data_IF_953125452304
#
_entry.id   IF_953125452304
#
_cell.length_a   1.000
_cell.length_b   1.000
_cell.length_c   1.000
_cell.angle_alpha   90.00
_cell.angle_beta   90.00
_cell.angle_gamma   90.00
#
_symmetry.space_group_name_H-M   'P 1'
#
loop_
_entity.id
_entity.type
_entity.pdbx_description
1 polymer ?
#
# COMPACT_ATOMS: atom_id res chain seq x y z
N UNK A 1 -13.21 -7.25 5.05
CA UNK A 1 -13.95 -8.42 5.90
C UNK A 1 -15.48 -8.16 5.95
N UNK A 2 -16.31 -8.01 4.92
CA UNK A 2 -17.45 -7.61 4.82
C UNK A 2 -18.91 -8.38 4.30
N UNK A 3 -17.96 -9.48 4.19
CA UNK A 3 -18.65 -11.49 3.88
C UNK A 3 -18.23 -11.82 5.16
N UNK A 4 -19.57 -12.64 5.70
CA UNK A 4 -19.16 -13.83 6.85
C UNK A 4 -18.73 -14.93 6.03
N UNK A 5 -17.58 -14.58 5.65
CA UNK A 5 -16.28 -16.39 4.61
C UNK A 5 -15.90 -16.86 5.45
N UNK A 6 -16.44 -18.05 5.99
CA UNK A 6 -15.97 -19.08 7.02
C UNK A 6 -15.08 -19.93 5.79
N UNK A 7 -13.84 -20.01 5.89
CA UNK A 7 -12.78 -20.60 5.16
C UNK A 7 -12.34 -21.66 5.95
N UNK A 8 -12.29 -22.80 5.74
CA UNK A 8 -11.69 -24.14 6.33
C UNK A 8 -10.74 -24.80 5.77
N UNK A 9 -9.76 -25.23 6.90
CA UNK A 9 -8.68 -25.87 6.20
C UNK A 9 -8.66 -26.71 5.11
N UNK A 10 -9.97 -27.94 5.75
CA UNK A 10 -10.63 -28.97 5.09
C UNK A 10 -11.05 -28.76 3.30
N UNK A 11 -11.33 -27.19 3.31
CA UNK A 11 -11.98 -27.05 2.10
C UNK A 11 -10.70 -26.96 0.95
N UNK A 12 -9.45 -26.71 1.58
CA UNK A 12 -7.98 -26.77 0.43
C UNK A 12 -7.13 -27.96 1.39
N UNK A 13 -6.87 -28.73 1.55
CA UNK A 13 -6.19 -29.41 1.98
C UNK A 13 -4.31 -29.40 1.56
N UNK A 14 -4.44 -28.92 0.08
CA UNK A 14 -2.84 -28.94 -1.01
C UNK A 14 -2.76 -27.17 -0.55
N UNK A 15 -3.47 -26.45 0.28
CA UNK A 15 -2.97 -25.13 -0.08
C UNK A 15 -2.10 -24.80 0.95
N UNK A 16 -0.46 -24.44 0.55
CA UNK A 16 0.78 -23.95 1.58
C UNK A 16 0.84 -22.61 1.61
N UNK A 17 0.49 -22.02 0.40
CA UNK A 17 1.50 -20.72 0.04
C UNK A 17 -0.43 -19.82 -0.21
N UNK A 18 -0.21 -18.92 -0.07
CA UNK A 18 -1.05 -17.69 0.06
C UNK A 18 -0.08 -16.21 -0.34
N UNK A 19 -0.15 -15.99 -1.19
CA UNK A 19 0.28 -14.62 -2.37
C UNK A 19 -0.58 -13.48 -2.24
N UNK A 20 -0.60 -12.40 -1.45
CA UNK A 20 -1.37 -11.02 -1.66
C UNK A 20 -0.30 -9.81 -2.42
N UNK A 21 -0.87 -9.08 -2.88
CA UNK A 21 -0.03 -8.19 -3.70
C UNK A 21 -1.15 -7.15 -4.37
N UNK A 22 -1.11 -5.93 -5.03
CA UNK A 22 -1.90 -5.03 -5.43
C UNK A 22 -2.11 -3.96 -4.42
N UNK A 23 -2.04 -4.12 -3.29
CA UNK A 23 -2.19 -3.19 -2.02
C UNK A 23 -1.33 -3.71 -0.81
N UNK A 24 -1.04 -3.05 0.29
CA UNK A 24 -0.28 -3.40 1.19
C UNK A 24 -1.32 -4.11 2.14
N UNK A 25 -0.73 -5.28 2.36
CA UNK A 25 -1.53 -6.84 2.98
C UNK A 25 -2.06 -6.13 4.67
N UNK A 26 -3.07 -5.35 5.05
CA UNK A 26 -2.87 -5.00 6.40
C UNK A 26 -2.55 -6.27 7.34
N UNK A 27 -1.86 -6.07 8.53
CA UNK A 27 -1.53 -6.97 9.95
C UNK A 27 -2.70 -7.69 10.62
N UNK A 28 -3.93 -7.09 10.32
CA UNK A 28 -4.99 -7.71 10.72
C UNK A 28 -5.64 -8.73 9.88
N UNK A 29 -5.21 -8.72 8.49
CA UNK A 29 -5.72 -9.58 7.76
C UNK A 29 -4.51 -10.93 7.51
N UNK A 30 -3.56 -10.69 7.68
CA UNK A 30 -2.02 -11.56 7.93
C UNK A 30 -2.70 -12.42 8.89
N UNK A 31 -3.35 -11.79 10.34
CA UNK A 31 -3.53 -12.50 11.69
C UNK A 31 -4.79 -13.38 11.34
N UNK A 32 -5.64 -12.54 10.38
CA UNK A 32 -7.04 -13.42 10.25
C UNK A 32 -6.68 -14.41 9.33
N UNK A 33 -6.22 -14.49 8.02
CA UNK A 33 -5.81 -15.61 7.51
C UNK A 33 -4.84 -16.76 7.94
N UNK A 34 -4.24 -16.42 8.77
CA UNK A 34 -3.91 -17.07 9.64
C UNK A 34 -4.32 -18.02 10.79
N UNK A 35 -4.98 -17.56 11.52
CA UNK A 35 -6.40 -18.17 12.26
C UNK A 35 -6.92 -19.20 11.14
N UNK A 36 -7.48 -18.94 10.22
CA UNK A 36 -8.70 -19.79 9.42
C UNK A 36 -7.30 -20.48 8.67
N UNK A 37 -5.97 -20.63 8.75
CA UNK A 37 -4.63 -21.28 7.98
C UNK A 37 -3.98 -21.22 8.29
N UNK A 38 -3.77 -21.93 9.41
CA UNK A 38 -2.99 -22.20 10.49
C UNK A 38 -1.06 -22.29 9.98
N UNK A 39 -1.64 -23.44 9.00
CA UNK A 39 0.20 -23.82 8.71
C UNK A 39 -0.12 -23.26 7.06
N UNK A 40 -0.99 -22.17 6.75
CA UNK A 40 -0.52 -21.59 4.94
C UNK A 40 0.34 -20.37 5.53
N UNK A 41 1.60 -20.46 4.50
CA UNK A 41 2.92 -19.21 4.84
C UNK A 41 1.78 -18.20 3.72
N UNK A 42 1.99 -17.18 4.40
CA UNK A 42 1.39 -15.97 3.84
C UNK A 42 2.38 -15.21 3.24
N UNK A 43 2.44 -14.51 2.04
CA UNK A 43 3.55 -13.72 1.06
C UNK A 43 2.51 -12.48 0.98
N UNK A 44 3.13 -11.28 1.60
CA UNK A 44 2.77 -10.05 0.83
C UNK A 44 3.92 -9.60 -0.45
N UNK A 45 3.31 -9.09 -1.20
CA UNK A 45 4.00 -9.05 -2.54
C UNK A 45 4.08 -7.48 -2.97
N UNK A 46 5.30 -6.52 -3.34
CA UNK A 46 5.52 -5.28 -4.39
C UNK A 46 6.17 -5.76 -5.20
N UNK A 47 5.53 -5.04 -6.18
CA UNK A 47 6.65 -5.44 -7.41
C UNK A 47 5.87 -3.94 -8.11
N UNK A 48 5.55 -4.67 -10.09
CA UNK A 48 5.03 -3.26 -10.83
C UNK A 48 4.67 -4.06 -11.72
N UNK A 49 3.91 -3.89 -12.74
CA UNK A 49 3.15 -4.23 -14.08
C UNK A 49 4.30 -4.47 -15.28
N UNK A 50 4.94 -3.12 -15.28
CA UNK A 50 5.97 -2.93 -16.22
C UNK A 50 7.36 -3.56 -16.13
N UNK A 51 8.03 -4.03 -15.19
CA UNK A 51 9.05 -5.17 -14.84
C UNK A 51 8.24 -6.53 -14.32
N UNK A 52 7.46 -6.73 -14.88
CA UNK A 52 6.59 -8.55 -14.81
C UNK A 52 7.15 -8.43 -13.52
N UNK A 53 7.45 -8.36 -12.65
CA UNK A 53 8.40 -9.19 -11.33
C UNK A 53 7.77 -8.22 -9.91
N UNK A 54 8.22 -9.11 -8.95
CA UNK A 54 8.15 -9.09 -7.69
C UNK A 54 9.76 -7.84 -7.28
N UNK A 55 9.53 -6.94 -6.39
CA UNK A 55 11.60 -6.08 -5.81
C UNK A 55 11.03 -6.92 -4.39
N UNK A 56 10.13 -7.13 -3.69
CA UNK A 56 9.56 -7.47 -2.62
C UNK A 56 8.77 -8.79 -2.69
N UNK A 57 8.89 -10.03 -1.72
CA UNK A 57 8.12 -11.26 -1.29
C UNK A 57 8.79 -11.34 -0.17
N UNK A 58 8.12 -13.12 -0.14
CA UNK A 58 8.53 -14.10 0.62
C UNK A 58 9.42 -15.24 0.12
N UNK A 59 10.09 -15.52 1.44
CA UNK A 59 10.96 -16.62 1.26
C UNK A 59 10.37 -17.78 2.43
N UNK A 60 10.50 -18.93 2.25
CA UNK A 60 9.85 -20.33 3.27
C UNK A 60 10.61 -20.38 4.44
N UNK A 61 12.34 -19.54 3.93
CA UNK A 61 13.30 -19.94 5.37
C UNK A 61 13.27 -19.10 6.34
N UNK A 62 12.69 -17.35 5.60
CA UNK A 62 12.61 -16.98 6.32
C UNK A 62 11.13 -16.58 7.38
N UNK A 63 11.01 -16.11 9.11
CA UNK A 63 10.14 -15.50 9.68
C UNK A 63 9.13 -14.86 8.81
N UNK A 64 7.58 -14.71 9.17
CA UNK A 64 6.96 -13.91 8.38
C UNK A 64 6.35 -13.01 9.89
N UNK A 65 6.49 -11.58 9.41
CA UNK A 65 5.80 -10.94 10.32
C UNK A 65 4.24 -9.91 9.65
N UNK A 66 3.43 -9.71 10.81
CA UNK A 66 2.20 -9.27 10.01
C UNK A 66 2.34 -7.98 9.78
N UNK A 67 1.84 -7.78 8.50
CA UNK A 67 2.18 -6.17 8.17
C UNK A 67 3.42 -6.05 7.15
N UNK A 68 4.56 -6.91 7.35
CA UNK A 68 5.78 -6.89 6.39
C UNK A 68 6.05 -7.97 5.30
N UNK A 69 6.76 -7.29 4.71
CA UNK A 69 7.33 -8.49 3.32
C UNK A 69 8.77 -8.92 3.91
N UNK A 70 8.60 -9.74 3.74
CA UNK A 70 9.97 -10.71 4.42
C UNK A 70 11.32 -10.45 3.55
N UNK A 71 11.24 -10.16 2.56
CA UNK A 71 13.02 -10.38 2.15
C UNK A 71 12.54 -9.76 0.23
N UNK A 72 13.36 -8.40 -0.01
CA UNK A 72 14.04 -8.29 -1.27
C UNK A 72 13.85 -9.76 -2.25
N UNK A 73 13.39 -9.69 -3.33
CA UNK A 73 13.46 -11.01 -4.44
C UNK A 73 14.73 -10.74 -5.29
N UNK A 74 15.09 -12.06 -5.43
CA UNK A 74 16.51 -12.11 -5.90
C UNK A 74 16.57 -11.30 -7.40
N UNK A 75 17.61 -10.74 -7.14
CA UNK A 75 18.50 -9.43 -8.44
C UNK A 75 17.87 -8.48 -7.66
N UNK A 76 16.95 -7.92 -7.08
CA UNK A 76 16.25 -7.19 -7.06
C UNK A 76 17.01 -5.81 -5.42
N UNK A 77 18.02 -4.96 -5.75
CA UNK A 77 18.49 -4.13 -4.89
C UNK A 77 17.60 -3.54 -4.49
N UNK A 78 17.01 -3.10 -3.60
CA UNK A 78 15.74 -2.67 -3.32
C UNK A 78 16.63 -1.71 -2.50
N UNK A 79 16.23 -0.64 -1.74
CA UNK A 79 16.60 0.91 -0.62
C UNK A 79 15.67 1.52 -0.53
N UNK A 80 15.55 2.04 0.34
CA UNK A 80 14.52 3.19 1.18
C UNK A 80 15.32 4.54 0.80
N UNK A 81 15.38 5.20 -0.03
CA UNK A 81 15.90 6.68 0.15
C UNK A 81 14.97 7.91 0.26
N UNK A 82 15.98 9.18 0.85
CA UNK A 82 15.27 10.27 1.14
C UNK A 82 14.89 11.45 0.14
N UNK A 83 14.59 12.54 -0.05
CA UNK A 83 14.95 12.94 -1.19
C UNK A 83 16.08 13.40 -1.96
N UNK A 84 17.53 13.47 -0.97
CA UNK A 84 18.81 13.81 -1.53
C UNK A 84 18.99 12.42 -1.96
N UNK A 85 18.54 11.30 -2.08
CA UNK A 85 19.17 9.75 -2.55
C UNK A 85 20.00 9.13 -1.15
N UNK A 86 19.84 9.85 -0.19
CA UNK A 86 20.43 9.07 0.94
C UNK A 86 19.90 7.47 1.31
N UNK A 87 20.36 6.47 1.63
CA UNK A 87 19.42 5.27 2.27
C UNK A 87 19.25 5.90 3.68
N UNK A 88 18.36 5.18 3.91
CA UNK A 88 17.59 5.03 5.17
C UNK A 88 17.38 3.89 5.93
N UNK A 89 17.38 3.48 6.71
CA UNK A 89 17.41 2.03 8.11
C UNK A 89 16.48 2.78 8.82
N UNK A 90 15.12 1.69 8.75
CA UNK A 90 14.15 2.01 10.09
C UNK A 90 13.02 3.65 10.07
N UNK A 91 13.21 3.99 8.48
CA UNK A 91 12.83 5.43 8.03
C UNK A 91 12.18 5.51 6.59
N UNK A 92 10.82 5.77 6.74
CA UNK A 92 10.17 5.92 5.50
C UNK A 92 10.75 6.42 4.50
N UNK A 93 10.88 6.14 3.13
CA UNK A 93 11.62 6.73 2.15
C UNK A 93 11.00 6.07 0.90
N UNK A 94 11.61 6.90 -0.04
CA UNK A 94 11.23 6.52 -1.44
C UNK A 94 11.77 5.02 -1.93
N UNK A 95 11.17 3.91 -2.52
CA UNK A 95 11.33 2.85 -3.04
C UNK A 95 12.14 3.10 -4.36
N UNK A 96 13.45 2.78 -4.01
CA UNK A 96 14.25 2.59 -5.36
C UNK A 96 15.17 0.97 -5.72
N UNK A 97 15.15 1.25 -6.97
CA UNK A 97 15.62 -0.12 -7.57
C UNK A 97 17.26 0.29 -7.44
N UNK A 98 18.25 -0.03 -6.59
CA UNK A 98 19.51 0.96 -7.10
C UNK A 98 20.53 -0.29 -8.21
N UNK A 99 19.79 -1.31 -8.36
CA UNK A 99 20.43 -1.66 -9.78
C UNK A 99 19.42 -2.03 -10.78
N UNK A 100 19.59 -2.24 -11.72
CA UNK A 100 18.89 -2.80 -12.97
C UNK A 100 18.60 -4.41 -13.01
N UNK A 101 17.37 -4.51 -13.01
CA UNK A 101 16.91 -6.04 -13.29
C UNK A 101 16.85 -6.47 -14.51
N UNK A 102 17.26 -8.14 -14.84
CA UNK A 102 16.83 -8.32 -16.16
C UNK A 102 15.35 -8.40 -16.39
N UNK A 103 14.63 -7.88 -15.87
CA UNK A 103 12.97 -7.62 -16.29
C UNK A 103 12.33 -6.48 -16.77
N UNK A 104 13.37 -5.34 -15.94
CA UNK A 104 12.98 -4.05 -16.23
C UNK A 104 12.82 -3.70 -17.66
N UNK A 105 12.05 -3.16 -18.26
CA UNK A 105 11.56 -2.70 -19.54
C UNK A 105 12.87 -1.83 -20.54
N UNK A 106 12.81 -2.28 -21.47
CA UNK A 106 13.97 -1.68 -22.16
C UNK A 106 13.40 -0.38 -22.60
N UNK A 107 12.32 -0.26 -23.30
CA UNK A 107 11.65 0.83 -23.70
C UNK A 107 10.10 1.00 -23.44
N UNK A 108 9.32 1.93 -23.60
CA UNK A 108 7.30 1.79 -23.98
C UNK A 108 7.10 1.80 -25.19
N UNK A 109 6.47 1.21 -25.24
CA UNK A 109 5.69 0.94 -26.86
C UNK A 109 5.15 2.44 -27.50
N UNK A 110 5.16 3.17 -28.57
CA UNK A 110 5.39 4.39 -29.19
C UNK A 110 5.81 5.22 -28.00
N UNK A 111 7.35 5.03 -27.61
CA UNK A 111 7.84 6.16 -27.05
C UNK A 111 9.30 5.85 -27.78
N UNK A 112 9.79 6.36 -28.89
CA UNK A 112 10.75 5.72 -29.72
C UNK A 112 11.87 7.04 -28.91
N UNK A 113 11.55 7.67 -28.03
CA UNK A 113 12.79 8.81 -27.34
C UNK A 113 13.19 8.44 -26.21
N UNK A 114 12.48 7.37 -25.16
CA UNK A 114 12.38 6.94 -23.87
C UNK A 114 12.16 8.26 -23.22
N UNK A 115 11.12 8.96 -23.39
CA UNK A 115 11.26 10.02 -22.39
C UNK A 115 10.20 10.06 -21.48
N UNK A 116 8.87 9.27 -22.05
CA UNK A 116 8.31 8.72 -21.07
C UNK A 116 8.80 7.47 -20.03
N UNK A 117 9.62 6.36 -20.45
CA UNK A 117 10.34 5.65 -19.96
C UNK A 117 11.06 6.32 -18.76
N UNK A 118 11.54 7.89 -19.56
CA UNK A 118 12.39 8.41 -18.63
C UNK A 118 11.78 8.97 -17.24
N UNK A 119 10.96 9.55 -17.96
CA UNK A 119 9.80 10.46 -17.22
C UNK A 119 9.37 9.52 -15.93
N UNK A 120 8.70 8.54 -16.02
CA UNK A 120 8.57 7.76 -15.17
C UNK A 120 9.26 7.32 -14.01
N UNK A 121 10.37 6.71 -14.56
CA UNK A 121 11.41 5.77 -13.14
C UNK A 121 12.37 6.75 -13.30
N UNK A 122 13.17 7.57 -13.76
CA UNK A 122 14.10 7.94 -13.65
C UNK A 122 14.32 9.44 -13.54
N UNK A 123 13.27 10.29 -13.17
CA UNK A 123 13.13 12.05 -13.13
C UNK A 123 13.65 12.16 -12.02
N UNK A 124 13.40 11.12 -10.87
CA UNK A 124 13.94 12.23 -9.67
C UNK A 124 14.84 11.69 -8.98
N UNK A 125 15.81 10.50 -9.44
CA UNK A 125 17.01 10.28 -9.33
C UNK A 125 17.55 9.72 -10.68
N UNK A 126 18.74 10.36 -10.97
CA UNK A 126 19.46 9.96 -12.24
C UNK A 126 19.88 8.76 -12.55
N UNK A 127 19.48 7.90 -13.36
CA UNK A 127 20.08 6.56 -13.39
C UNK A 127 19.82 5.50 -12.41
N UNK A 128 18.61 5.66 -11.43
CA UNK A 128 18.25 5.10 -10.12
C UNK A 128 16.13 4.84 -10.37
N UNK A 129 16.18 3.78 -10.80
CA UNK A 129 14.43 3.38 -10.85
C UNK A 129 13.77 3.59 -9.51
N UNK A 130 13.17 4.69 -9.79
CA UNK A 130 12.16 4.96 -8.46
C UNK A 130 10.75 4.68 -8.70
N UNK A 131 10.03 3.82 -7.89
CA UNK A 131 9.06 2.72 -7.96
C UNK A 131 7.47 3.87 -7.83
N UNK A 132 7.83 4.86 -7.46
CA UNK A 132 7.17 5.67 -6.29
C UNK A 132 6.36 4.82 -5.40
N UNK A 133 6.47 4.33 -4.50
CA UNK A 133 6.22 3.74 -3.13
C UNK A 133 7.02 4.18 -1.88
N UNK A 134 6.52 4.39 -1.01
CA UNK A 134 7.22 4.39 0.49
C UNK A 134 7.09 3.48 1.12
N UNK A 135 8.49 2.83 1.28
CA UNK A 135 9.44 2.20 1.83
C UNK A 135 9.62 2.45 3.36
N UNK A 136 9.88 1.46 3.79
CA UNK A 136 10.55 1.25 5.20
C UNK A 136 11.23 -0.22 5.42
N UNK A 137 12.34 0.07 5.51
CA UNK A 137 13.50 -1.13 5.91
C UNK A 137 13.44 -1.73 7.38
N UNK A 138 12.79 -2.43 7.66
CA UNK A 138 13.02 -2.72 9.44
C UNK A 138 14.43 -4.59 9.34
N UNK A 139 15.19 -4.37 9.72
CA UNK A 139 15.91 -5.16 9.77
C UNK A 139 15.96 -6.63 10.23
N UNK A 140 15.10 -6.73 11.28
CA UNK A 140 14.71 -7.87 11.49
C UNK A 140 13.49 -8.16 11.10
N UNK A 141 12.62 -7.39 10.77
CA UNK A 141 11.20 -7.81 10.17
C UNK A 141 11.13 -8.20 8.42
N UNK A 142 12.03 -7.50 7.91
CA UNK A 142 11.91 -7.26 6.58
C UNK A 142 11.38 -5.60 6.06
N UNK A 143 10.87 -5.65 5.52
CA UNK A 143 10.38 -4.32 4.52
C UNK A 143 8.58 -4.12 4.78
N UNK A 144 8.50 -2.46 4.57
CA UNK A 144 7.10 -2.28 4.95
C UNK A 144 6.79 -1.42 4.17
N UNK A 145 6.05 -1.64 2.96
CA UNK A 145 5.06 -0.61 2.13
C UNK A 145 3.67 0.41 2.91
N UNK A 146 4.18 1.77 2.56
CA UNK A 146 3.36 2.69 3.35
C UNK A 146 2.19 3.23 2.08
N UNK A 147 2.20 2.70 1.22
CA UNK A 147 1.42 3.20 0.00
C UNK A 147 2.38 4.00 -0.83
N UNK A 148 1.36 4.72 -2.01
CA UNK A 148 2.07 5.15 -3.01
C UNK A 148 2.40 6.54 -2.83
N UNK A 149 4.13 6.91 -3.41
CA UNK A 149 4.66 8.67 -2.89
C UNK A 149 3.53 9.41 -3.80
N UNK A 150 2.97 8.85 -4.70
CA UNK A 150 2.34 10.12 -5.70
C UNK A 150 0.89 10.38 -5.03
N UNK A 151 0.06 8.79 -4.30
CA UNK A 151 -0.75 9.40 -3.68
C UNK A 151 -1.04 9.75 -2.51
N UNK A 152 0.32 10.26 -1.59
CA UNK A 152 0.29 10.67 -0.66
C UNK A 152 -0.19 11.82 -0.64
N UNK A 153 -0.65 12.16 0.66
CA UNK A 153 -1.23 13.73 0.92
C UNK A 153 -0.37 14.23 2.04
N UNK A 154 -0.10 15.61 1.39
CA UNK A 154 1.39 16.53 2.40
C UNK A 154 0.19 17.43 2.94
N UNK A 155 -0.17 17.13 4.16
CA UNK A 155 -1.18 17.81 5.16
C UNK A 155 -0.30 18.55 6.29
N UNK A 156 -0.22 19.52 5.88
CA UNK A 156 0.62 20.72 6.85
C UNK A 156 1.97 20.50 7.25
N UNK A 157 2.81 19.96 5.79
CA UNK A 157 4.10 19.36 5.88
C UNK A 157 4.28 17.89 6.22
N UNK A 158 3.49 17.35 6.90
CA UNK A 158 3.11 15.31 7.26
C UNK A 158 2.68 15.18 5.97
N UNK A 159 3.36 13.98 5.82
CA UNK A 159 2.87 12.69 4.83
C UNK A 159 1.89 11.78 5.17
N UNK A 160 0.65 12.00 4.85
CA UNK A 160 -0.35 10.90 4.79
C UNK A 160 -0.35 9.95 3.88
N UNK A 161 0.00 8.61 4.16
CA UNK A 161 -0.48 7.61 3.13
C UNK A 161 -2.18 7.35 3.21
N UNK A 162 -2.66 7.23 2.16
CA UNK A 162 -4.17 6.98 1.63
C UNK A 162 -4.26 5.78 2.14
N UNK A 163 -3.17 4.98 2.10
CA UNK A 163 -3.58 2.99 2.10
C UNK A 163 -3.94 2.95 3.97
N UNK A 164 -2.85 4.05 4.72
CA UNK A 164 -3.44 3.98 5.80
C UNK A 164 -4.84 4.45 6.39
N UNK A 165 -5.61 5.24 5.64
CA UNK A 165 -6.99 5.37 6.00
C UNK A 165 -7.38 4.23 5.61
N UNK A 166 -7.29 3.56 4.21
CA UNK A 166 -7.95 2.35 3.78
C UNK A 166 -8.41 1.16 4.61
N UNK A 167 -6.58 0.85 5.51
CA UNK A 167 -6.66 -0.17 6.19
C UNK A 167 -7.17 0.46 7.31
N UNK A 168 -7.84 1.30 8.23
CA UNK A 168 -8.06 1.90 9.29
C UNK A 168 -9.78 1.26 8.51
N UNK A 169 -10.41 1.70 7.84
CA UNK A 169 -11.90 1.26 7.21
C UNK A 169 -12.37 -0.04 6.49
N UNK A 170 -11.48 -1.06 6.57
CA UNK A 170 -11.76 -2.07 6.75
C UNK A 170 -12.28 -3.06 7.92
N UNK A 171 -12.15 -2.71 9.48
CA UNK A 171 -13.08 -3.08 9.93
C UNK A 171 -14.64 -2.08 10.13
N UNK A 172 -14.91 -0.83 9.62
CA UNK A 172 -15.72 -0.21 9.49
C UNK A 172 -17.35 -0.55 8.95
N UNK A 173 -18.05 -1.66 10.50
CA UNK A 173 -19.20 -2.18 9.88
C UNK A 173 -20.07 -1.08 9.26
N UNK A 174 -20.96 -1.54 7.88
CA UNK A 174 -21.79 -1.01 7.05
C UNK A 174 -21.18 0.18 5.96
N UNK A 175 -19.91 -0.29 5.59
CA UNK A 175 -18.86 0.12 4.84
C UNK A 175 -18.54 -0.07 3.92
N UNK A 176 -19.17 -0.10 2.68
CA UNK A 176 -18.53 -1.36 1.69
C UNK A 176 -17.35 -0.93 0.73
N UNK A 177 -17.42 0.31 0.75
CA UNK A 177 -15.92 1.00 -0.28
C UNK A 177 -15.99 2.65 -0.22
N UNK A 178 -14.16 2.87 -0.19
CA UNK A 178 -14.12 4.16 -0.24
C UNK A 178 -13.01 4.71 -0.86
N UNK A 179 -12.87 5.40 -1.14
CA UNK A 179 -12.05 6.52 -2.15
C UNK A 179 -11.43 8.01 -1.11
N UNK A 180 -10.17 7.91 -1.19
CA UNK A 180 -10.02 9.14 -0.67
C UNK A 180 -9.22 10.16 -1.50
N UNK A 181 -9.68 11.12 -1.58
CA UNK A 181 -9.22 12.51 -2.54
C UNK A 181 -8.44 13.48 -1.69
N UNK A 182 -7.27 13.91 -2.16
CA UNK A 182 -6.50 15.19 -1.69
C UNK A 182 -7.09 16.02 -2.75
N UNK A 183 -7.74 16.83 -2.22
CA UNK A 183 -8.65 18.38 -2.96
C UNK A 183 -7.61 19.20 -3.09
N UNK A 184 -6.60 19.40 -3.48
CA UNK A 184 -5.87 20.45 -3.44
C UNK A 184 -6.11 21.53 -4.65
N UNK A 185 -6.52 23.18 -4.51
CA UNK A 185 -6.40 24.09 -5.49
C UNK A 185 -5.35 24.74 -5.53
N UNK A 186 -4.97 25.58 -6.71
CA UNK A 186 -4.05 26.85 -6.19
C UNK A 186 -4.34 27.91 -5.27
N UNK A 187 -3.56 28.16 -4.46
CA UNK A 187 -3.82 29.15 -3.72
C UNK A 187 -5.07 28.52 -2.12
N UNK A 188 -5.36 27.67 -2.17
CA UNK A 188 -6.18 26.64 -1.02
C UNK A 188 -5.59 26.01 -0.20
N UNK A 189 -6.27 25.56 0.86
CA UNK A 189 -5.95 24.51 1.41
C UNK A 189 -6.01 23.14 1.07
N UNK A 190 -4.93 22.26 1.24
CA UNK A 190 -5.81 20.93 0.73
C UNK A 190 -6.80 20.25 1.72
N UNK A 191 -7.70 19.83 0.96
CA UNK A 191 -8.85 19.21 2.22
C UNK A 191 -8.95 17.80 1.71
N UNK A 192 -8.68 16.64 2.80
CA UNK A 192 -8.89 15.65 2.44
C UNK A 192 -10.47 15.04 2.51
N UNK A 193 -10.46 14.63 1.02
CA UNK A 193 -12.21 14.35 0.91
C UNK A 193 -12.55 12.61 0.85
N UNK A 194 -13.40 12.35 1.90
CA UNK A 194 -14.05 10.60 1.74
C UNK A 194 -14.79 10.49 1.05
N UNK A 195 -14.98 9.58 0.00
CA UNK A 195 -16.02 9.13 -0.80
C UNK A 195 -16.54 8.18 -0.04
N UNK A 196 -17.42 7.57 0.21
CA UNK A 196 -17.65 6.20 1.08
C UNK A 196 -19.14 5.41 0.55
N UNK A 197 -18.98 4.53 0.12
CA UNK A 197 -20.10 3.67 -0.35
C UNK A 197 -20.53 2.77 0.96
N UNK A 198 -21.83 2.86 1.66
CA UNK A 198 -22.78 2.46 2.55
C UNK A 198 -23.59 1.44 2.27
N UNK A 199 -23.51 0.00 3.24
CA UNK A 199 -24.42 -0.82 3.21
C UNK A 199 -26.28 -0.38 3.09
N UNK A 200 -26.18 0.70 3.92
CA UNK A 200 -27.67 1.19 3.94
C UNK A 200 -27.74 2.35 4.16
N UNK A 201 -28.57 3.40 4.28
CA UNK A 201 -28.99 4.32 4.05
C UNK A 201 -27.64 5.04 4.71
N UNK A 202 -26.45 6.12 4.82
CA UNK A 202 -26.31 6.45 5.87
C UNK A 202 -26.88 7.42 6.84
N UNK A 203 -26.15 7.82 8.04
CA UNK A 203 -26.62 8.74 9.10
C UNK A 203 -25.32 9.71 9.54
N UNK A 204 -25.73 10.34 10.49
CA UNK A 204 -24.73 10.94 11.56
C UNK A 204 -24.02 10.50 12.55
N UNK A 205 -24.49 8.88 12.54
CA UNK A 205 -24.15 7.91 13.50
C UNK A 205 -22.87 7.33 12.62
N UNK A 206 -22.58 6.88 10.79
CA UNK A 206 -21.86 6.31 10.26
C UNK A 206 -21.15 7.06 9.99
N UNK A 207 -21.25 8.43 9.98
CA UNK A 207 -20.04 9.43 10.00
C UNK A 207 -18.78 9.55 11.35
N UNK A 208 -19.67 9.16 12.30
CA UNK A 208 -18.75 9.51 13.62
C UNK A 208 -17.78 7.98 14.02
N UNK A 209 -19.04 6.48 13.21
CA UNK A 209 -18.58 5.40 13.51
C UNK A 209 -16.99 5.77 12.18
N UNK A 210 -16.88 5.92 11.13
CA UNK A 210 -16.03 6.32 10.22
C UNK A 210 -14.75 7.30 10.96
N UNK A 211 -14.92 8.27 11.75
CA UNK A 211 -14.22 9.35 11.94
C UNK A 211 -13.48 8.99 13.50
N UNK A 212 -14.29 8.05 14.09
CA UNK A 212 -13.47 6.98 15.06
C UNK A 212 -12.70 5.73 14.86
N UNK A 213 -13.26 4.97 13.82
CA UNK A 213 -12.35 4.08 13.40
C UNK A 213 -10.61 4.39 12.79
N UNK A 214 -10.55 6.07 12.03
CA UNK A 214 -9.46 6.46 11.74
C UNK A 214 -8.61 6.87 12.76
N UNK A 215 -9.35 7.50 13.85
CA UNK A 215 -8.74 8.08 14.86
C UNK A 215 -8.48 6.67 15.75
N UNK A 216 -8.65 5.86 15.80
CA UNK A 216 -8.40 4.45 16.96
C UNK A 216 -7.18 4.00 15.95
N UNK A 217 -7.27 3.71 14.85
CA UNK A 217 -6.45 3.32 13.81
C UNK A 217 -5.15 3.41 13.49
N UNK A 218 -5.41 5.06 13.15
CA UNK A 218 -4.43 6.04 12.48
C UNK A 218 -4.08 7.02 13.65
N UNK A 219 -4.07 8.39 12.98
CA UNK A 219 -3.91 9.30 13.83
C UNK A 219 -5.56 10.51 13.75
N UNK A 220 -5.14 11.55 14.79
CA UNK A 220 -6.32 12.75 14.03
C UNK A 220 -6.19 13.08 13.09
N UNK A 221 -4.81 13.60 12.72
CA UNK A 221 -4.68 13.93 11.11
C UNK A 221 -5.08 13.63 9.95
N UNK A 222 -5.42 11.72 10.03
CA UNK A 222 -5.72 11.21 9.12
C UNK A 222 -7.21 11.28 8.77
N UNK A 223 -8.10 12.47 9.85
CA UNK A 223 -9.54 12.71 9.68
C UNK A 223 -9.84 13.20 8.15
N UNK A 224 -10.66 13.05 8.02
CA UNK A 224 -11.14 13.61 6.74
C UNK A 224 -11.94 14.67 6.93
N UNK A 225 -11.32 15.55 5.91
CA UNK A 225 -12.59 17.32 6.34
C UNK A 225 -13.74 17.10 5.79
N UNK A 226 -13.98 16.40 4.92
CA UNK A 226 -15.16 15.73 4.11
C UNK A 226 -15.59 14.31 4.09
N UNK A 227 -16.60 14.25 4.49
CA UNK A 227 -17.36 12.96 3.73
C UNK A 227 -18.96 12.75 3.10
N UNK A 228 -18.56 12.27 1.68
CA UNK A 228 -19.19 12.29 0.64
C UNK A 228 -20.02 10.91 0.57
N UNK A 229 -21.34 10.51 0.75
CA UNK A 229 -22.07 9.64 -0.05
C UNK A 229 -21.89 9.11 -1.23
N UNK A 230 -21.38 7.90 -1.78
CA UNK A 230 -21.74 7.50 -3.43
C UNK A 230 -22.34 6.68 -3.45
N UNK A 231 -22.60 6.26 -4.93
CA UNK A 231 -23.82 4.70 -4.69
C UNK A 231 -22.04 3.66 -5.30
N UNK A 232 -21.06 4.21 -5.59
CA UNK A 232 -20.46 3.62 -6.09
C UNK A 232 -18.92 4.50 -6.32
N UNK A 233 -17.59 3.31 -6.07
CA UNK A 233 -16.38 4.29 -6.37
C UNK A 233 -15.70 3.71 -7.94
N UNK A 234 -15.42 4.63 -8.75
CA UNK A 234 -15.16 4.28 -10.46
C UNK A 234 -13.87 3.88 -10.37
#
# INVERSE_FOLDING_TARGET
MQSNVDIKKEDYPELKTIGSTGSPLAASCFEWIQKQLPETHIISLSGGTDVCSAFLGGNILLPSYAGYLQCAMLGAAVQAVNSEGRVLEREVGELVLAQPMPCMPIYFWKDPSNQRYHKTYFSQFKGVWTHGDWLENHPQKGYKIHGRADTTLNRNGIRIGTAEIYNALIFCEGILDVLVIDAAKPNMKSQLLLFAVAEARPDEKTKKQIRTCIRTHCSPRHLPDKIYWVKEIP
#
